data_IF_508228072717
#
_entry.id   IF_508228072717
#
_cell.length_a   1.000
_cell.length_b   1.000
_cell.length_c   1.000
_cell.angle_alpha   90.00
_cell.angle_beta   90.00
_cell.angle_gamma   90.00
#
_symmetry.space_group_name_H-M   'P 1'
#
loop_
_entity.id
_entity.type
_entity.pdbx_description
1 polymer ?
#
# COMPACT_ATOMS: atom_id res chain seq x y z
N UNK A 1 0.72 -9.74 10.48
CA UNK A 1 0.25 -9.98 11.34
C UNK A 1 0.67 -8.90 12.88
N UNK A 2 0.24 -7.43 12.76
CA UNK A 2 0.63 -6.21 13.12
C UNK A 2 1.26 -6.00 14.68
N UNK A 3 1.94 -5.99 15.50
CA UNK A 3 2.24 -6.21 16.85
C UNK A 3 2.58 -4.82 16.89
N UNK A 4 2.25 -4.10 18.08
CA UNK A 4 2.70 -2.58 18.32
C UNK A 4 3.01 -2.48 19.51
N UNK A 5 4.17 -2.53 19.90
CA UNK A 5 4.04 -2.37 21.97
C UNK A 5 4.53 -1.44 22.36
N UNK A 6 4.10 -0.43 22.95
CA UNK A 6 3.87 0.85 23.82
C UNK A 6 5.27 0.92 24.57
N UNK A 7 6.08 1.47 24.42
CA UNK A 7 7.09 2.01 25.23
C UNK A 7 6.97 3.10 25.91
N UNK A 8 7.82 2.53 27.54
CA UNK A 8 7.75 3.84 28.17
C UNK A 8 7.78 5.10 27.76
N UNK A 9 7.50 5.96 27.71
CA UNK A 9 7.34 7.29 27.17
C UNK A 9 7.13 7.88 25.84
N UNK A 10 6.04 6.71 25.90
CA UNK A 10 5.72 7.32 24.37
C UNK A 10 4.02 8.02 24.11
N UNK A 11 3.97 8.94 23.21
CA UNK A 11 2.28 9.72 23.34
C UNK A 11 1.37 8.22 22.81
N UNK A 12 0.23 8.28 22.79
CA UNK A 12 -0.64 7.45 21.98
C UNK A 12 -0.70 7.62 20.54
N UNK A 13 -0.65 9.30 20.36
CA UNK A 13 -0.52 9.70 19.16
C UNK A 13 0.49 9.16 17.81
N UNK A 14 1.69 9.02 18.94
CA UNK A 14 3.08 8.44 18.07
C UNK A 14 2.65 6.81 17.89
N UNK A 15 2.47 5.92 18.74
CA UNK A 15 1.85 4.81 18.48
C UNK A 15 0.56 4.10 17.36
N UNK A 16 -0.13 5.57 17.36
CA UNK A 16 -1.18 5.20 16.54
C UNK A 16 -0.44 5.67 14.89
N UNK A 17 0.15 6.63 15.30
CA UNK A 17 1.12 6.74 13.55
C UNK A 17 2.28 5.48 13.18
N UNK A 18 2.17 5.07 14.05
CA UNK A 18 3.47 3.89 13.80
C UNK A 18 2.79 2.55 13.69
N UNK A 19 1.46 2.49 14.45
CA UNK A 19 0.51 1.18 13.30
C UNK A 19 -0.38 1.51 12.45
N UNK A 20 -0.34 2.81 11.84
CA UNK A 20 -1.21 2.66 10.40
C UNK A 20 0.08 2.90 9.48
N UNK A 21 1.47 3.14 9.76
CA UNK A 21 2.47 2.90 8.62
C UNK A 21 2.74 1.45 9.04
N UNK A 22 2.63 0.95 9.68
CA UNK A 22 2.92 -0.55 9.79
C UNK A 22 1.72 -1.80 8.88
N UNK A 23 0.54 -1.50 9.32
CA UNK A 23 -0.28 -1.92 8.60
C UNK A 23 -0.78 -1.43 6.72
N UNK A 24 -0.13 -0.48 6.78
CA UNK A 24 -0.04 -0.04 5.28
C UNK A 24 0.84 -0.65 4.53
N UNK A 25 2.13 -0.67 5.14
CA UNK A 25 3.31 -1.85 4.86
C UNK A 25 2.78 -2.68 4.71
N UNK A 26 2.38 -3.71 5.78
CA UNK A 26 2.04 -4.93 5.94
C UNK A 26 0.89 -5.12 4.13
N UNK A 27 0.49 -3.60 3.74
CA UNK A 27 -0.60 -4.69 2.08
C UNK A 27 -1.38 -5.06 2.50
N UNK A 28 -2.16 -5.71 4.36
CA UNK A 28 -3.49 -6.47 4.57
C UNK A 28 -4.79 -5.91 3.77
N UNK A 29 -5.33 -4.52 3.73
CA UNK A 29 -6.06 -4.02 3.34
C UNK A 29 -6.43 -4.72 1.58
N UNK A 30 -5.28 -4.43 1.06
CA UNK A 30 -5.48 -5.02 -0.21
C UNK A 30 -5.38 -6.52 -0.66
N UNK A 31 -4.79 -7.28 0.55
CA UNK A 31 -4.57 -8.62 0.68
C UNK A 31 -6.20 -9.44 0.86
N UNK A 32 -6.68 -8.62 1.78
CA UNK A 32 -8.13 -8.94 1.95
C UNK A 32 -8.93 -8.75 0.87
N UNK A 33 -9.35 -7.24 0.65
CA UNK A 33 -9.98 -7.06 -0.90
C UNK A 33 -9.76 -8.32 -1.84
N UNK A 34 -8.77 -8.51 -2.24
CA UNK A 34 -8.38 -9.62 -3.06
C UNK A 34 -8.98 -10.84 -2.94
N UNK A 35 -8.62 -11.05 -1.48
CA UNK A 35 -8.98 -12.61 -1.19
C UNK A 35 -10.42 -12.56 -1.21
N UNK A 36 -11.44 -11.40 -0.74
CA UNK A 36 -12.89 -11.20 -0.21
C UNK A 36 -13.78 -12.14 -1.37
N UNK A 37 -13.61 -12.53 -2.44
CA UNK A 37 -14.20 -12.61 -3.32
C UNK A 37 -13.51 -13.83 -4.46
N UNK A 38 -13.81 -14.93 -4.83
CA UNK A 38 -13.03 -15.47 -5.97
C UNK A 38 -13.19 -14.99 -7.00
N UNK A 39 -11.76 -14.62 -7.51
CA UNK A 39 -11.88 -14.50 -8.85
C UNK A 39 -10.89 -15.42 -9.51
N UNK A 40 -11.67 -15.76 -11.05
CA UNK A 40 -10.83 -16.71 -12.12
C UNK A 40 -9.51 -16.28 -11.97
N UNK A 41 -8.48 -17.30 -12.26
CA UNK A 41 -7.07 -17.08 -12.20
C UNK A 41 -6.73 -16.42 -13.35
N UNK A 42 -7.19 -16.01 -14.18
CA UNK A 42 -7.42 -15.64 -15.95
C UNK A 42 -7.39 -13.99 -15.65
N UNK A 43 -8.34 -13.80 -14.80
CA UNK A 43 -8.89 -12.46 -14.52
C UNK A 43 -7.65 -11.68 -13.75
N UNK A 44 -7.11 -12.51 -12.46
CA UNK A 44 -5.94 -11.90 -11.75
C UNK A 44 -4.58 -11.68 -12.10
N UNK A 45 -4.65 -12.77 -13.70
CA UNK A 45 -3.32 -12.65 -14.64
C UNK A 45 -3.51 -11.05 -15.30
N UNK A 46 -4.71 -10.73 -15.75
CA UNK A 46 -5.08 -9.68 -16.54
C UNK A 46 -4.61 -8.47 -15.51
N UNK A 47 -5.10 -8.67 -14.40
CA UNK A 47 -4.92 -7.51 -13.35
C UNK A 47 -3.26 -6.59 -13.23
N UNK A 48 -2.80 -7.79 -12.42
CA UNK A 48 -1.16 -8.45 -11.93
C UNK A 48 -0.33 -7.33 -13.81
N UNK A 49 -0.73 -7.78 -15.01
CA UNK A 49 -0.14 -7.32 -15.84
C UNK A 49 -0.63 -6.23 -16.27
N UNK A 50 -1.86 -5.77 -16.22
CA UNK A 50 -2.32 -4.21 -15.74
C UNK A 50 -1.41 -3.13 -15.22
N UNK A 51 -1.49 -3.85 -13.73
CA UNK A 51 -0.30 -3.07 -13.03
C UNK A 51 0.41 -3.11 -12.86
N UNK A 52 1.64 -4.25 -13.64
CA UNK A 52 2.84 -4.36 -13.89
C UNK A 52 3.06 -3.03 -15.17
N UNK A 53 2.16 -2.63 -15.77
CA UNK A 53 2.42 -1.99 -17.11
C UNK A 53 2.21 -0.41 -16.99
N UNK A 54 1.08 0.04 -15.79
CA UNK A 54 0.90 1.17 -14.86
C UNK A 54 2.43 1.54 -13.94
N UNK A 55 2.90 0.73 -13.76
CA UNK A 55 3.76 1.04 -12.47
C UNK A 55 5.37 1.11 -13.51
N UNK A 56 5.49 0.68 -14.68
CA UNK A 56 6.38 0.89 -15.55
C UNK A 56 6.28 2.43 -16.76
N UNK A 57 4.71 2.66 -16.53
CA UNK A 57 4.39 3.92 -17.27
C UNK A 57 4.76 5.26 -16.25
N UNK A 58 4.41 4.31 -15.06
CA UNK A 58 4.41 5.37 -13.71
C UNK A 58 5.85 5.95 -13.69
N UNK A 59 7.05 5.32 -13.68
CA UNK A 59 8.52 4.91 -13.53
C UNK A 59 9.09 6.10 -15.08
N UNK A 60 8.65 5.70 -16.45
CA UNK A 60 8.73 6.71 -17.25
C UNK A 60 8.53 7.74 -17.55
N UNK A 61 7.51 8.17 -16.81
CA UNK A 61 6.71 9.70 -17.19
C UNK A 61 7.42 10.57 -16.05
N UNK A 62 8.15 9.99 -14.98
CA UNK A 62 9.00 11.01 -13.80
C UNK A 62 8.31 12.26 -13.57
N UNK A 63 7.18 12.33 -13.28
CA UNK A 63 6.33 13.26 -13.68
C UNK A 63 5.40 13.52 -12.17
N UNK A 64 6.37 13.17 -11.32
CA UNK A 64 6.06 13.94 -9.68
C UNK A 64 6.54 14.82 -9.19
N UNK A 65 7.15 15.48 -10.49
CA UNK A 65 8.23 16.51 -9.93
C UNK A 65 8.01 17.76 -10.95
N UNK A 66 6.88 18.19 -11.18
CA UNK A 66 6.34 19.56 -11.65
C UNK A 66 5.24 20.38 -11.27
N UNK A 67 4.72 20.22 -9.95
CA UNK A 67 3.16 20.52 -9.82
C UNK A 67 3.12 21.09 -8.28
N UNK A 68 4.75 21.79 -8.00
CA UNK A 68 4.69 22.29 -6.43
C UNK A 68 5.72 23.55 -6.58
N UNK A 69 5.92 24.44 -7.70
CA UNK A 69 5.83 25.72 -7.45
C UNK A 69 5.69 26.57 -7.65
N UNK A 70 4.25 27.47 -7.22
CA UNK A 70 3.77 28.59 -7.11
C UNK A 70 3.22 28.62 -5.60
#
# INVERSE_FOLDING_TARGET
>A
MVIVKKRKGESKDSMFRKFTRTFIDEDIVMTLKKRQYYKKPSLKRKEEEKEKRQRRYAKKTGSFGSFRRV
#
